data_IF_150368714239
#
_entry.id   IF_150368714239
#
_cell.length_a   1.000
_cell.length_b   1.000
_cell.length_c   1.000
_cell.angle_alpha   90.00
_cell.angle_beta   90.00
_cell.angle_gamma   90.00
#
_symmetry.space_group_name_H-M   'P 1'
#
loop_
_entity.id
_entity.type
_entity.pdbx_description
1 polymer ?
#
# COMPACT_ATOMS: atom_id res chain seq x y z
N UNK A 1 12.75 -27.27 -53.92
CA UNK A 1 13.78 -26.84 -53.34
C UNK A 1 13.14 -27.52 -52.02
N UNK A 2 13.69 -28.52 -51.30
CA UNK A 2 13.26 -29.62 -50.82
C UNK A 2 12.75 -29.77 -49.24
N UNK A 3 11.44 -29.03 -49.05
CA UNK A 3 10.80 -29.18 -47.86
C UNK A 3 11.28 -30.03 -46.77
N UNK A 4 11.43 -31.32 -46.88
CA UNK A 4 11.96 -32.33 -46.15
C UNK A 4 13.52 -32.58 -45.51
N UNK A 5 14.30 -31.53 -46.07
CA UNK A 5 15.78 -31.06 -45.93
C UNK A 5 15.81 -30.07 -44.50
N UNK A 6 14.51 -29.27 -44.59
CA UNK A 6 15.06 -27.91 -43.79
C UNK A 6 13.95 -28.39 -42.69
N UNK A 7 13.15 -29.36 -42.41
CA UNK A 7 12.46 -29.88 -41.42
C UNK A 7 13.39 -30.52 -40.67
N UNK A 8 14.32 -31.35 -41.23
CA UNK A 8 15.40 -32.20 -40.42
C UNK A 8 16.51 -31.77 -39.10
N UNK A 9 16.54 -30.31 -40.89
CA UNK A 9 17.57 -29.43 -39.70
C UNK A 9 17.50 -28.72 -38.32
N UNK A 10 15.92 -28.12 -38.10
CA UNK A 10 15.39 -27.51 -37.40
C UNK A 10 15.10 -28.48 -36.35
N UNK A 11 14.68 -29.76 -36.28
CA UNK A 11 13.99 -30.96 -35.56
C UNK A 11 15.87 -30.99 -34.69
N UNK A 12 16.64 -31.11 -35.50
CA UNK A 12 18.38 -31.72 -34.95
C UNK A 12 19.35 -30.43 -34.08
N UNK A 13 18.87 -29.12 -34.95
CA UNK A 13 18.70 -27.71 -33.66
C UNK A 13 18.00 -27.97 -32.44
N UNK A 14 16.82 -28.10 -32.58
CA UNK A 14 16.05 -28.09 -31.21
C UNK A 14 16.60 -29.33 -30.39
N UNK A 15 16.57 -30.51 -30.72
CA UNK A 15 16.84 -31.80 -30.17
C UNK A 15 18.57 -31.48 -29.57
N UNK A 16 19.28 -30.78 -30.23
CA UNK A 16 20.41 -30.54 -29.76
C UNK A 16 20.84 -29.55 -28.73
N UNK A 17 19.88 -28.18 -28.49
CA UNK A 17 19.61 -27.43 -27.55
C UNK A 17 19.10 -27.90 -26.54
N UNK A 18 17.83 -28.67 -26.46
CA UNK A 18 17.28 -29.62 -25.71
C UNK A 18 18.04 -30.32 -24.69
N UNK A 19 19.30 -31.01 -25.44
CA UNK A 19 19.98 -31.94 -24.87
C UNK A 19 21.35 -31.19 -24.33
N UNK A 20 21.78 -29.73 -24.23
CA UNK A 20 22.14 -29.12 -23.72
C UNK A 20 22.00 -28.34 -22.63
N UNK A 21 20.65 -27.82 -22.96
CA UNK A 21 19.89 -27.72 -21.79
C UNK A 21 20.00 -28.73 -20.25
N UNK A 22 19.66 -29.97 -20.99
CA UNK A 22 19.26 -30.93 -20.10
C UNK A 22 20.68 -31.53 -19.36
N UNK A 23 21.60 -31.24 -20.36
CA UNK A 23 22.92 -31.56 -19.38
C UNK A 23 23.35 -30.57 -18.81
N UNK A 24 22.79 -29.11 -19.07
CA UNK A 24 23.46 -28.12 -18.17
C UNK A 24 22.75 -28.10 -16.99
N UNK A 25 21.53 -28.38 -16.57
CA UNK A 25 20.58 -28.96 -15.41
C UNK A 25 21.11 -29.89 -14.64
N UNK A 26 21.68 -31.23 -15.45
CA UNK A 26 21.78 -32.34 -14.96
C UNK A 26 23.35 -32.29 -14.10
N UNK A 27 24.18 -31.29 -14.76
CA UNK A 27 25.49 -30.82 -14.37
C UNK A 27 25.15 -29.85 -13.10
N UNK A 28 24.44 -28.79 -13.18
CA UNK A 28 24.29 -28.01 -12.05
C UNK A 28 23.41 -28.66 -10.66
N UNK A 29 22.82 -29.35 -10.88
CA UNK A 29 21.82 -30.21 -10.05
C UNK A 29 22.54 -31.11 -9.26
N UNK A 30 23.88 -31.89 -10.35
CA UNK A 30 24.90 -32.85 -9.94
C UNK A 30 26.05 -32.14 -8.63
N UNK A 31 26.45 -30.73 -9.26
CA UNK A 31 27.25 -30.08 -8.61
C UNK A 31 26.37 -29.94 -7.22
N UNK A 32 25.21 -29.22 -7.00
CA UNK A 32 24.63 -29.06 -6.13
C UNK A 32 24.18 -29.68 -4.66
N UNK A 33 24.10 -31.11 -5.47
CA UNK A 33 24.24 -32.07 -4.89
C UNK A 33 25.92 -32.72 -4.66
N UNK A 34 26.52 -32.37 -4.63
CA UNK A 34 27.68 -32.68 -4.61
C UNK A 34 28.59 -31.58 -3.18
N UNK A 35 28.15 -30.23 -4.08
CA UNK A 35 27.88 -29.67 -2.32
C UNK A 35 27.68 -29.45 -1.24
N UNK A 36 26.35 -29.96 -1.18
CA UNK A 36 25.21 -30.35 -0.61
C UNK A 36 26.20 -31.68 0.46
N UNK A 37 26.83 -32.50 0.06
CA UNK A 37 27.28 -33.78 0.23
C UNK A 37 28.70 -33.43 1.02
N UNK A 38 29.76 -32.35 0.94
CA UNK A 38 30.93 -31.56 1.05
C UNK A 38 30.94 -30.53 1.79
N UNK A 39 29.58 -29.97 2.11
CA UNK A 39 29.73 -28.64 2.63
C UNK A 39 28.87 -29.32 4.28
N UNK A 40 30.38 -28.56 5.39
CA UNK A 40 30.84 -29.22 6.48
C UNK A 40 29.41 -28.50 7.39
N UNK A 41 28.77 -29.53 8.14
CA UNK A 41 27.31 -29.46 8.93
C UNK A 41 26.72 -28.16 9.35
N UNK A 42 28.03 -27.44 9.49
CA UNK A 42 27.51 -26.10 10.34
C UNK A 42 26.82 -25.21 8.95
N UNK A 43 27.45 -25.02 7.66
CA UNK A 43 26.48 -24.30 6.70
C UNK A 43 25.16 -25.17 6.29
N UNK A 44 25.20 -26.20 6.11
CA UNK A 44 23.34 -26.62 6.21
C UNK A 44 22.68 -26.40 7.48
N UNK A 45 23.10 -26.26 8.46
CA UNK A 45 22.23 -25.59 9.96
C UNK A 45 22.00 -24.54 9.78
N UNK A 46 23.22 -23.59 8.94
CA UNK A 46 22.70 -21.98 9.17
C UNK A 46 21.61 -21.45 8.04
N UNK A 47 21.37 -22.32 6.90
CA UNK A 47 20.75 -22.51 5.95
C UNK A 47 18.95 -22.96 6.65
N UNK A 48 18.88 -24.07 7.18
CA UNK A 48 18.17 -24.58 8.02
C UNK A 48 17.36 -23.62 9.19
N UNK A 49 18.51 -23.09 9.82
CA UNK A 49 17.95 -22.14 11.17
C UNK A 49 17.96 -20.84 10.31
N UNK A 50 18.37 -20.06 9.31
CA UNK A 50 18.20 -19.29 8.33
C UNK A 50 16.51 -18.78 8.07
N UNK A 51 15.63 -20.35 7.07
CA UNK A 51 14.58 -20.55 6.94
C UNK A 51 13.58 -21.03 8.21
N UNK A 52 13.98 -21.34 8.83
CA UNK A 52 13.48 -21.42 10.32
C UNK A 52 13.74 -19.76 11.16
N UNK A 53 14.42 -19.11 10.78
CA UNK A 53 14.50 -18.06 11.11
C UNK A 53 13.65 -16.92 10.44
N UNK A 54 12.73 -17.44 9.17
CA UNK A 54 11.80 -16.51 8.09
C UNK A 54 10.90 -17.38 8.82
N UNK A 55 10.72 -18.25 8.89
CA UNK A 55 9.42 -19.07 9.22
C UNK A 55 8.88 -18.66 10.92
N UNK A 56 9.98 -18.64 11.71
CA UNK A 56 9.58 -18.14 13.32
C UNK A 56 9.32 -16.59 13.36
N UNK A 57 9.80 -15.79 12.14
CA UNK A 57 9.59 -14.35 12.40
C UNK A 57 8.25 -13.98 11.78
N UNK A 58 7.11 -15.11 11.29
CA UNK A 58 6.03 -14.85 11.01
C UNK A 58 4.98 -15.27 12.03
N UNK A 59 5.71 -15.56 13.62
CA UNK A 59 4.74 -15.81 14.54
C UNK A 59 4.44 -14.49 14.79
N UNK A 60 2.54 -14.54 14.62
CA UNK A 60 1.65 -13.20 15.21
C UNK A 60 2.72 -12.73 16.09
N UNK A 61 3.43 -11.40 16.11
CA UNK A 61 3.49 -10.50 17.43
C UNK A 61 2.42 -10.70 18.52
N UNK A 62 2.93 -10.81 19.69
CA UNK A 62 2.19 -11.88 20.51
C UNK A 62 0.76 -10.43 21.35
N UNK A 63 1.19 -9.20 20.71
CA UNK A 63 -0.24 -8.03 20.77
C UNK A 63 -1.67 -8.50 19.73
N UNK A 64 -0.89 -9.14 18.54
CA UNK A 64 -1.92 -9.41 17.70
C UNK A 64 -3.11 -10.72 17.99
N UNK A 65 -2.46 -11.99 18.70
CA UNK A 65 -3.12 -12.96 19.11
C UNK A 65 -4.05 -12.33 19.56
N UNK A 66 -4.22 -11.27 20.59
CA UNK A 66 -4.96 -10.39 21.85
C UNK A 66 -6.70 -10.23 20.79
N UNK A 67 -6.23 -9.70 19.51
CA UNK A 67 -6.81 -9.21 18.36
C UNK A 67 -8.43 -10.02 18.40
N UNK A 68 -9.38 -9.19 18.95
CA UNK A 68 -11.36 -9.65 18.64
C UNK A 68 -12.07 -10.01 17.30
N UNK A 69 -12.45 -10.63 16.75
CA UNK A 69 -13.40 -10.08 15.84
C UNK A 69 -12.42 -10.85 14.61
N UNK A 70 -11.47 -11.28 14.43
CA UNK A 70 -10.60 -11.65 13.13
C UNK A 70 -10.93 -12.86 12.66
N UNK A 71 -11.84 -13.59 12.92
CA UNK A 71 -12.08 -15.19 12.68
C UNK A 71 -12.37 -15.15 11.66
N UNK A 72 -12.71 -14.70 10.09
CA UNK A 72 -12.83 -14.62 8.92
C UNK A 72 -11.91 -13.76 8.49
N UNK A 73 -11.52 -12.88 8.90
CA UNK A 73 -10.83 -11.60 8.15
C UNK A 73 -9.51 -12.01 7.56
N UNK A 74 -9.30 -12.98 7.80
CA UNK A 74 -7.98 -13.84 7.23
C UNK A 74 -8.72 -14.31 5.35
N UNK A 75 -9.88 -14.97 5.88
CA UNK A 75 -10.22 -15.55 4.85
C UNK A 75 -10.82 -14.95 3.46
N UNK A 76 -11.59 -13.64 3.84
CA UNK A 76 -11.99 -12.50 3.46
C UNK A 76 -10.83 -12.40 2.61
N UNK A 77 -9.82 -11.44 3.28
CA UNK A 77 -8.60 -10.84 2.38
C UNK A 77 -7.95 -11.76 1.37
N UNK A 78 -7.88 -13.32 1.95
CA UNK A 78 -7.33 -13.96 0.84
C UNK A 78 -8.44 -13.91 -0.35
N UNK A 79 -9.57 -14.51 -0.13
CA UNK A 79 -10.22 -14.28 -1.34
C UNK A 79 -10.52 -12.88 -2.10
N UNK A 80 -10.15 -11.98 -1.59
CA UNK A 80 -10.08 -10.60 -2.27
C UNK A 80 -8.72 -10.10 -3.10
N UNK A 81 -7.30 -11.05 -2.67
CA UNK A 81 -5.79 -11.18 -3.40
C UNK A 81 -6.16 -11.82 -4.18
N UNK A 82 -7.36 -13.30 -4.18
CA UNK A 82 -7.35 -14.43 -5.60
C UNK A 82 -8.14 -13.20 -6.50
N UNK A 83 -9.05 -12.85 -6.06
CA UNK A 83 -9.72 -11.68 -6.62
C UNK A 83 -9.29 -10.81 -7.91
N UNK A 84 -7.78 -10.48 -7.10
CA UNK A 84 -7.09 -9.59 -7.45
C UNK A 84 -5.78 -9.40 -8.00
N UNK A 85 -5.67 -11.12 -8.28
CA UNK A 85 -4.26 -11.77 -8.98
C UNK A 85 -4.04 -11.42 -10.23
N UNK A 86 -5.04 -11.15 -11.26
CA UNK A 86 -4.68 -10.50 -12.35
C UNK A 86 -4.52 -9.27 -12.90
N UNK A 87 -5.30 -8.29 -11.54
CA UNK A 87 -4.50 -7.05 -11.92
C UNK A 87 -3.24 -6.74 -12.38
N UNK A 88 -2.58 -5.45 -13.12
CA UNK A 88 -1.89 -5.26 -13.32
C UNK A 88 -0.71 -4.68 -11.87
N UNK A 89 0.51 -5.49 -11.71
CA UNK A 89 1.02 -5.27 -10.76
C UNK A 89 2.54 -4.11 -11.13
N UNK A 90 2.68 -4.02 -12.41
CA UNK A 90 3.80 -3.18 -12.79
C UNK A 90 3.39 -1.66 -13.00
N UNK A 91 1.96 -1.48 -13.00
CA UNK A 91 1.15 -0.16 -12.90
C UNK A 91 0.30 0.06 -11.65
N UNK A 92 0.45 1.33 -11.54
CA UNK A 92 -0.62 2.30 -9.79
C UNK A 92 -2.07 2.72 -10.71
N UNK A 93 -2.85 2.99 -10.23
CA UNK A 93 -3.40 4.07 -10.34
C UNK A 93 -3.92 4.73 -9.19
N UNK A 94 -4.00 6.00 -9.26
CA UNK A 94 -4.73 7.20 -8.05
C UNK A 94 -5.99 7.10 -7.82
N UNK A 95 -6.24 7.09 -6.43
CA UNK A 95 -7.70 7.32 -6.48
C UNK A 95 -7.35 8.59 -5.41
N UNK A 96 -8.18 9.84 -5.75
CA UNK A 96 -7.80 11.11 -5.17
C UNK A 96 -9.32 11.26 -4.88
N UNK A 97 -9.44 11.83 -3.40
CA UNK A 97 -10.93 12.77 -2.91
C UNK A 97 -10.90 13.58 -2.85
N UNK A 98 -12.14 14.44 -3.71
CA UNK A 98 -12.37 15.80 -3.61
C UNK A 98 -13.13 16.35 -2.87
N UNK A 99 -13.88 17.62 -2.39
CA UNK A 99 -15.35 18.24 -1.85
C UNK A 99 -14.48 19.55 -1.76
N UNK A 100 -15.43 20.51 -2.79
CA UNK A 100 -15.32 21.72 -3.00
C UNK A 100 -13.89 22.49 -2.71
N UNK A 101 -13.46 22.17 -3.28
CA UNK A 101 -11.66 22.15 -3.27
C UNK A 101 -11.69 22.84 -4.91
N UNK A 102 -11.88 23.25 -6.00
CA UNK A 102 -11.47 22.96 -7.49
C UNK A 102 -10.55 23.46 -7.57
N UNK A 103 -9.73 24.43 -6.71
CA UNK A 103 -8.63 25.29 -6.62
C UNK A 103 -7.65 24.47 -6.27
N UNK A 104 -7.68 23.72 -5.01
CA UNK A 104 -6.86 22.74 -4.72
C UNK A 104 -6.56 21.25 -5.72
N UNK A 105 -7.79 21.08 -5.89
CA UNK A 105 -7.40 19.93 -7.06
C UNK A 105 -7.11 19.92 -8.46
N UNK A 106 -7.25 21.09 -9.04
CA UNK A 106 -6.90 21.71 -10.54
C UNK A 106 -4.92 21.66 -9.74
N UNK A 107 -4.44 22.32 -8.87
CA UNK A 107 -3.32 22.70 -8.36
C UNK A 107 -2.37 21.35 -8.27
N UNK A 108 -2.98 20.08 -7.56
CA UNK A 108 -2.39 18.88 -7.08
C UNK A 108 -2.49 18.45 -8.50
N UNK A 109 -3.51 18.18 -9.29
CA UNK A 109 -3.58 17.33 -10.64
C UNK A 109 -2.65 17.81 -11.40
N UNK A 110 -2.46 19.44 -11.56
CA UNK A 110 -1.69 20.07 -12.27
C UNK A 110 -0.03 19.62 -11.97
N UNK A 111 0.30 19.55 -10.48
CA UNK A 111 1.71 18.97 -9.72
C UNK A 111 2.15 17.46 -10.02
N UNK A 112 1.21 16.72 -10.46
CA UNK A 112 1.08 15.13 -10.38
C UNK A 112 1.06 15.00 -11.83
N UNK A 113 0.65 15.54 -12.52
CA UNK A 113 0.89 15.08 -14.49
C UNK A 113 1.93 16.62 -15.10
N UNK A 114 2.37 17.09 -14.45
CA UNK A 114 3.41 18.09 -14.45
C UNK A 114 4.42 16.96 -15.77
N UNK A 115 4.73 16.05 -14.96
CA UNK A 115 5.59 15.25 -15.80
C UNK A 115 5.20 13.69 -15.94
N UNK A 116 5.87 12.96 -17.36
CA UNK A 116 5.10 11.78 -17.34
C UNK A 116 5.59 10.68 -16.02
N UNK A 117 4.73 10.14 -15.50
CA UNK A 117 5.27 9.39 -14.35
C UNK A 117 5.39 8.00 -14.92
N UNK A 118 5.74 6.97 -15.54
CA UNK A 118 5.87 5.72 -16.10
C UNK A 118 5.05 4.57 -15.59
N UNK A 119 4.95 4.75 -14.51
CA UNK A 119 3.93 3.16 -13.68
C UNK A 119 2.41 3.65 -13.58
N UNK A 120 2.17 4.89 -14.28
CA UNK A 120 1.02 5.32 -13.33
C UNK A 120 -0.29 5.12 -14.63
N UNK A 121 -1.26 4.55 -14.33
CA UNK A 121 -1.91 4.06 -15.11
C UNK A 121 -3.10 4.75 -15.53
N UNK A 122 -3.77 5.61 -14.41
CA UNK A 122 -5.16 6.39 -14.50
C UNK A 122 -5.14 7.22 -13.38
N UNK A 123 -5.98 8.40 -13.03
CA UNK A 123 -6.40 9.63 -11.90
C UNK A 123 -7.92 9.00 -12.15
N UNK A 124 -8.24 8.32 -10.52
CA UNK A 124 -9.70 8.23 -10.46
C UNK A 124 -9.68 9.82 -9.52
N UNK A 125 -10.43 10.74 -9.62
CA UNK A 125 -11.07 12.05 -8.92
C UNK A 125 -12.10 11.31 -8.21
N UNK A 126 -12.26 11.02 -7.30
CA UNK A 126 -13.58 10.61 -6.60
C UNK A 126 -14.38 12.13 -5.96
N UNK A 127 -15.28 12.71 -6.54
CA UNK A 127 -15.83 13.23 -6.51
C UNK A 127 -17.00 13.42 -5.50
N UNK A 128 -16.96 13.82 -4.33
CA UNK A 128 -18.03 13.96 -2.87
C UNK A 128 -19.05 14.99 -2.93
N UNK A 129 -18.67 16.05 -3.88
CA UNK A 129 -19.91 17.42 -4.12
C UNK A 129 -21.23 16.48 -4.75
N UNK A 130 -22.15 16.74 -3.97
CA UNK A 130 -23.30 15.69 -4.38
C UNK A 130 -24.29 16.85 -5.51
N UNK A 131 -24.06 18.03 -5.13
CA UNK A 131 -24.67 19.16 -5.04
C UNK A 131 -24.21 19.59 -6.51
N UNK A 132 -23.03 19.14 -7.05
CA UNK A 132 -22.53 19.63 -8.71
C UNK A 132 -22.09 18.90 -9.38
N UNK A 133 -22.12 18.94 -11.04
CA UNK A 133 -21.73 17.74 -10.90
C UNK A 133 -20.18 17.81 -12.00
N UNK A 134 -20.00 16.70 -11.78
CA UNK A 134 -18.36 16.47 -11.90
C UNK A 134 -17.47 16.85 -12.99
N UNK A 135 -16.90 17.14 -13.16
CA UNK A 135 -16.12 18.00 -14.61
C UNK A 135 -16.22 16.47 -15.07
N UNK A 136 -16.10 16.75 -16.92
CA UNK A 136 -15.59 15.48 -17.89
C UNK A 136 -14.36 14.75 -17.63
N UNK A 137 -14.17 13.49 -18.15
CA UNK A 137 -12.77 12.89 -17.81
C UNK A 137 -12.59 13.94 -19.25
N UNK A 138 -10.64 13.48 -18.80
CA UNK A 138 -9.77 14.24 -20.09
C UNK A 138 -8.30 12.72 -19.82
N UNK A 139 -7.50 13.60 -20.76
CA UNK A 139 -6.28 12.58 -21.12
C UNK A 139 -5.02 13.94 -20.39
N UNK A 140 -4.08 13.61 -19.91
CA UNK A 140 -3.65 14.45 -19.69
C UNK A 140 -2.05 14.75 -20.76
N UNK A 141 -1.74 15.46 -20.95
CA UNK A 141 -0.45 15.54 -21.98
C UNK A 141 0.56 14.45 -22.27
N UNK A 142 0.16 13.73 -21.02
CA UNK A 142 1.40 12.61 -21.22
C UNK A 142 0.54 11.46 -21.43
N UNK A 143 -0.20 11.32 -21.72
CA UNK A 143 -1.77 10.19 -22.45
C UNK A 143 -2.28 9.52 -20.78
N UNK A 144 -2.33 10.31 -19.96
CA UNK A 144 -2.98 9.71 -18.57
C UNK A 144 -4.04 9.86 -18.44
N UNK A 145 -5.26 8.88 -18.90
CA UNK A 145 -6.39 9.51 -18.13
C UNK A 145 -7.01 9.86 -16.54
N UNK A 146 -7.52 10.93 -16.70
CA UNK A 146 -8.37 11.58 -15.58
C UNK A 146 -9.80 11.73 -15.56
N UNK A 147 -10.62 10.55 -14.79
CA UNK A 147 -11.68 10.09 -14.42
C UNK A 147 -12.39 10.22 -13.39
N UNK A 148 -13.65 11.46 -13.59
CA UNK A 148 -13.90 11.58 -12.16
C UNK A 148 -15.06 10.29 -11.89
N UNK A 149 -15.27 10.31 -10.86
CA UNK A 149 -16.43 9.53 -10.05
C UNK A 149 -17.25 9.96 -9.10
N UNK A 150 -18.58 10.50 -9.40
CA UNK A 150 -19.52 10.73 -8.60
C UNK A 150 -19.64 9.89 -7.65
N UNK A 151 -19.95 10.41 -6.08
CA UNK A 151 -19.91 9.61 -4.83
C UNK A 151 -21.27 9.41 -4.52
N UNK A 152 -22.07 8.27 -4.23
CA UNK A 152 -23.44 8.60 -3.74
C UNK A 152 -23.80 9.42 -2.24
N UNK A 153 -22.35 9.58 -1.59
CA UNK A 153 -23.15 10.27 -0.55
C UNK A 153 -21.44 11.32 -0.26
N UNK A 154 -21.47 12.18 0.63
CA UNK A 154 -20.25 12.60 1.07
C UNK A 154 -19.47 12.31 2.06
N UNK A 155 -18.59 11.01 1.94
CA UNK A 155 -17.91 10.29 3.08
C UNK A 155 -16.37 10.55 2.89
N UNK A 156 -15.99 10.22 3.97
CA UNK A 156 -14.76 9.89 3.72
C UNK A 156 -13.66 8.66 3.36
N UNK A 157 -15.06 7.46 3.34
CA UNK A 157 -14.67 6.09 2.59
C UNK A 157 -14.70 5.83 1.36
N UNK A 158 -15.19 7.47 0.75
CA UNK A 158 -15.04 7.41 -0.65
C UNK A 158 -14.01 6.70 -1.89
N UNK A 159 -12.60 6.98 -1.00
CA UNK A 159 -11.61 7.44 -1.98
C UNK A 159 -11.15 5.67 -1.58
N UNK A 160 -11.95 4.88 -0.60
CA UNK A 160 -11.43 3.22 -0.71
C UNK A 160 -12.43 2.92 -0.52
N UNK A 161 -13.08 2.82 -1.35
CA UNK A 161 -13.99 1.98 -2.02
C UNK A 161 -13.25 1.30 -3.15
N UNK A 162 -12.86 -0.28 -3.77
CA UNK A 162 -12.54 -0.43 -4.24
C UNK A 162 -13.31 -0.25 -5.94
N UNK A 163 -12.83 1.02 -6.72
CA UNK A 163 -13.33 1.08 -7.92
C UNK A 163 -13.49 -0.41 -8.87
N UNK A 164 -14.56 -0.57 -9.37
CA UNK A 164 -14.84 -2.58 -10.47
C UNK A 164 -13.84 -2.02 -11.67
N UNK A 165 -13.78 -0.50 -11.69
CA UNK A 165 -12.83 -0.42 -13.52
C UNK A 165 -10.99 0.06 -12.96
N UNK A 166 -10.99 -0.52 -11.99
CA UNK A 166 -9.25 -0.68 -11.31
C UNK A 166 -8.89 -1.42 -12.25
N UNK A 167 -7.78 -1.39 -12.76
CA UNK A 167 -7.34 -2.62 -13.58
C UNK A 167 -5.60 -2.78 -12.92
N UNK A 168 -5.27 -1.97 -11.69
CA UNK A 168 -4.46 -2.61 -11.23
C UNK A 168 -3.96 -2.92 -9.51
N UNK A 169 -3.15 -3.25 -9.46
CA UNK A 169 -3.14 -3.73 -7.85
C UNK A 169 -3.02 -2.86 -6.71
N UNK A 170 -2.09 -1.98 -7.24
CA UNK A 170 -1.76 -0.37 -6.73
C UNK A 170 -2.24 0.45 -6.69
N UNK A 171 -2.76 0.43 -5.63
CA UNK A 171 -3.67 2.44 -5.33
C UNK A 171 -3.15 3.20 -4.62
N UNK A 172 -2.63 4.16 -4.98
CA UNK A 172 -2.33 4.99 -4.42
C UNK A 172 -3.66 6.48 -4.03
N UNK A 173 -3.87 6.07 -2.78
CA UNK A 173 -4.46 7.20 -2.13
C UNK A 173 -4.10 8.14 -1.67
N UNK A 174 -5.23 9.27 -2.32
CA UNK A 174 -4.44 10.66 -2.32
C UNK A 174 -5.73 11.76 -1.66
N UNK A 175 -5.16 13.23 -0.73
CA UNK A 175 -6.42 14.15 -0.72
C UNK A 175 -5.94 15.02 -2.48
N UNK A 176 -6.88 15.92 -1.97
CA UNK A 176 -7.01 17.00 -3.44
C UNK A 176 -5.97 18.26 -2.89
N UNK A 177 -5.36 18.18 -1.06
CA UNK A 177 -4.29 19.42 -1.72
C UNK A 177 -3.08 18.75 -0.85
N UNK A 178 -2.54 17.61 -1.43
CA UNK A 178 -1.10 16.77 -0.82
C UNK A 178 -0.94 16.00 -2.68
N UNK A 179 0.61 16.33 -2.58
CA UNK A 179 1.09 15.36 -3.32
C UNK A 179 2.76 14.83 -3.66
N UNK A 180 3.16 13.81 -3.85
CA UNK A 180 4.32 13.79 -4.24
C UNK A 180 5.05 14.28 -5.88
N UNK A 181 5.65 14.68 -5.99
CA UNK A 181 6.32 15.42 -6.96
C UNK A 181 6.64 14.07 -8.31
N UNK A 182 6.78 14.06 -9.34
CA UNK A 182 6.35 12.81 -10.17
C UNK A 182 7.48 11.86 -10.52
N UNK A 183 8.71 12.45 -9.91
CA UNK A 183 9.44 11.95 -10.06
C UNK A 183 9.65 10.76 -8.60
N UNK A 184 9.31 11.33 -7.91
CA UNK A 184 9.35 11.13 -5.99
C UNK A 184 8.24 9.68 -6.30
N UNK A 185 6.91 10.03 -6.97
CA UNK A 185 5.93 9.41 -6.87
C UNK A 185 6.48 7.86 -7.60
N UNK A 186 6.85 7.87 -8.90
CA UNK A 186 7.55 6.73 -9.25
C UNK A 186 8.77 6.13 -8.76
N UNK A 187 9.36 6.61 -7.64
CA UNK A 187 9.97 5.46 -6.83
C UNK A 187 9.33 5.11 -5.64
N UNK A 188 8.56 6.24 -5.21
CA UNK A 188 7.60 5.58 -3.77
C UNK A 188 6.83 4.11 -4.20
N UNK A 189 6.33 4.34 -5.45
CA UNK A 189 5.69 3.24 -6.86
C UNK A 189 6.80 1.82 -6.66
N UNK A 190 7.86 2.02 -6.72
CA UNK A 190 8.63 0.90 -7.25
C UNK A 190 9.56 0.31 -5.49
N UNK A 191 9.25 1.42 -4.78
CA UNK A 191 9.46 1.20 -2.91
C UNK A 191 8.44 -0.05 -2.82
N UNK A 192 7.30 0.31 -2.96
CA UNK A 192 6.42 0.02 -2.78
C UNK A 192 5.65 -1.70 -3.17
N UNK A 193 6.28 -1.52 -4.78
CA UNK A 193 6.10 -3.14 -5.40
C UNK A 193 6.79 -3.79 -4.99
N UNK A 194 8.12 -3.47 -4.17
CA UNK A 194 9.56 -4.70 -4.37
C UNK A 194 9.22 -4.87 -2.90
N UNK A 195 8.77 -3.91 -1.67
CA UNK A 195 8.66 -4.08 -0.05
C UNK A 195 7.54 -3.35 0.56
N UNK A 196 6.68 -2.96 0.00
CA UNK A 196 5.77 -2.25 0.58
C UNK A 196 4.19 -2.97 0.07
N UNK A 197 4.08 -4.15 -0.52
CA UNK A 197 2.98 -4.85 -0.72
C UNK A 197 1.69 -4.99 -0.11
N UNK A 198 2.08 -5.22 1.24
CA UNK A 198 2.01 -5.68 2.26
C UNK A 198 1.66 -4.65 3.66
N UNK A 199 1.90 -3.23 3.25
CA UNK A 199 1.98 -2.06 4.35
C UNK A 199 1.46 -1.50 3.61
N UNK A 200 0.69 -0.22 3.84
CA UNK A 200 0.67 1.06 4.64
C UNK A 200 1.90 1.98 3.72
N UNK A 201 2.21 2.24 2.44
CA UNK A 201 3.43 3.04 2.45
C UNK A 201 3.20 4.19 1.55
N UNK A 202 3.96 5.04 2.33
CA UNK A 202 3.80 6.65 1.68
C UNK A 202 4.80 7.80 2.89
N UNK A 203 4.12 9.23 2.53
CA UNK A 203 4.81 9.87 2.91
C UNK A 203 5.04 10.61 4.33
N UNK A 204 3.32 10.40 4.29
CA UNK A 204 2.34 11.18 6.03
C UNK A 204 2.82 10.55 7.09
N UNK A 205 3.41 10.39 7.62
CA UNK A 205 3.81 9.38 9.17
C UNK A 205 2.98 10.08 9.80
N UNK A 206 2.51 9.23 11.01
CA UNK A 206 2.11 10.01 12.07
C UNK A 206 2.37 8.54 13.13
N UNK A 207 2.04 8.97 14.73
CA UNK A 207 2.68 8.36 15.69
C UNK A 207 1.15 8.44 16.84
N UNK A 208 1.38 6.87 17.22
CA UNK A 208 0.29 7.12 19.32
C UNK A 208 1.85 7.34 20.10
N UNK A 209 1.20 8.04 21.05
CA UNK A 209 1.66 7.59 22.29
C UNK A 209 0.79 6.84 23.00
N UNK A 210 1.24 5.99 23.64
CA UNK A 210 0.68 5.06 24.86
C UNK A 210 1.08 6.06 26.05
N UNK A 211 0.05 6.62 26.60
CA UNK A 211 -0.32 7.07 27.68
C UNK A 211 0.09 6.32 28.87
N UNK A 212 0.04 6.56 30.53
CA UNK A 212 -0.03 5.68 31.74
C UNK A 212 -1.11 5.04 31.77
N UNK A 213 -2.02 5.68 31.48
CA UNK A 213 -3.53 5.16 31.67
C UNK A 213 -3.81 3.96 30.65
N UNK A 214 -2.58 3.76 29.86
CA UNK A 214 -3.28 2.18 28.80
C UNK A 214 -4.12 3.34 27.47
N UNK A 215 -4.19 4.35 27.80
CA UNK A 215 -4.81 4.80 26.66
C UNK A 215 -4.18 5.25 25.29
N UNK A 216 -4.62 5.36 24.20
CA UNK A 216 -3.37 6.33 23.15
C UNK A 216 -4.01 7.38 22.95
N UNK A 217 -2.78 8.37 22.55
CA UNK A 217 -3.08 9.64 22.38
C UNK A 217 -2.28 9.81 20.68
N UNK A 218 -2.96 10.49 19.99
CA UNK A 218 -2.97 10.78 18.47
C UNK A 218 -1.75 11.88 18.51
N UNK A 219 -0.74 12.07 17.66
CA UNK A 219 0.69 12.79 17.21
C UNK A 219 1.37 12.76 16.18
N UNK A 220 1.85 13.92 15.89
CA UNK A 220 3.17 14.02 14.63
C UNK A 220 4.13 13.32 15.48
N UNK A 221 4.77 12.61 14.44
CA UNK A 221 5.90 11.88 14.79
C UNK A 221 7.35 12.86 15.85
N UNK A 222 7.40 12.45 16.65
CA UNK A 222 8.72 13.33 17.50
C UNK A 222 10.19 12.97 16.41
N UNK A 223 10.95 13.68 16.64
CA UNK A 223 12.68 13.78 15.95
C UNK A 223 13.42 13.72 17.48
N UNK A 224 13.01 13.48 18.64
CA UNK A 224 13.55 12.94 19.74
C UNK A 224 14.13 11.47 19.57
N UNK A 225 15.18 11.12 19.92
CA UNK A 225 15.54 10.00 19.45
C UNK A 225 15.13 8.86 20.44
N UNK A 226 14.47 9.13 21.71
CA UNK A 226 13.83 8.31 22.59
C UNK A 226 12.55 7.92 21.97
N UNK A 227 11.83 8.45 21.15
CA UNK A 227 10.97 8.40 20.35
C UNK A 227 11.12 8.67 18.83
N UNK A 228 11.41 7.63 18.26
CA UNK A 228 12.05 8.09 17.13
C UNK A 228 11.36 6.70 16.06
N UNK A 229 9.85 6.02 16.47
CA UNK A 229 9.22 5.35 15.60
C UNK A 229 7.84 5.71 14.89
N UNK A 230 7.50 5.03 14.07
CA UNK A 230 6.25 5.64 13.74
C UNK A 230 5.30 4.11 13.83
N UNK A 231 3.96 4.61 13.55
CA UNK A 231 3.15 3.40 13.41
C UNK A 231 1.52 3.51 12.35
N UNK A 232 1.67 4.60 11.90
CA UNK A 232 0.36 5.22 10.93
C UNK A 232 1.46 5.94 9.78
N UNK A 233 1.02 5.38 8.33
CA UNK A 233 1.14 6.28 7.01
C UNK A 233 -0.25 6.69 6.84
N UNK A 234 -0.61 8.07 6.80
CA UNK A 234 -1.84 8.44 6.54
C UNK A 234 -2.18 8.13 4.91
N UNK A 235 -3.56 7.83 4.67
CA UNK A 235 -4.47 7.44 3.44
C UNK A 235 -4.00 8.47 2.67
N UNK A 236 -4.36 9.85 2.78
CA UNK A 236 -3.89 11.23 1.95
C UNK A 236 -2.79 11.17 1.08
N UNK A 237 -1.53 10.08 1.51
CA UNK A 237 -0.28 10.33 0.60
C UNK A 237 0.38 9.00 0.51
N UNK A 238 -0.47 7.99 0.19
CA UNK A 238 -0.10 6.49 0.24
C UNK A 238 -0.83 5.09 -0.49
N UNK A 239 0.53 4.56 -1.25
CA UNK A 239 -0.04 2.95 -1.69
C UNK A 239 -0.74 2.04 -0.60
N UNK A 240 -1.82 1.49 -0.97
CA UNK A 240 -2.19 0.32 -0.16
C UNK A 240 -2.30 -0.36 -1.44
N UNK A 241 -2.31 -1.77 -1.40
CA UNK A 241 -3.22 -2.78 -2.13
C UNK A 241 -4.53 -2.89 -1.97
N UNK A 242 -5.24 -3.15 -3.32
CA UNK A 242 -6.73 -3.26 -3.56
C UNK A 242 -7.20 -4.40 -2.64
N UNK A 243 -6.71 -5.23 -2.40
CA UNK A 243 -7.53 -6.34 -1.73
C UNK A 243 -7.17 -5.84 -0.06
N UNK A 244 -6.94 -4.21 0.33
CA UNK A 244 -7.47 -3.94 1.78
C UNK A 244 -8.65 -3.09 1.72
N UNK A 245 -8.57 -2.87 0.14
CA UNK A 245 -9.84 -1.89 -0.03
C UNK A 245 -11.08 -2.94 0.17
N UNK A 246 -10.48 -3.62 -0.71
CA UNK A 246 -11.32 -4.74 -0.92
C UNK A 246 -11.99 -5.67 0.67
N UNK A 247 -10.94 -5.83 1.63
CA UNK A 247 -11.83 -6.07 2.78
C UNK A 247 -12.04 -4.90 3.75
N UNK A 248 -11.59 -3.55 3.22
CA UNK A 248 -12.50 -2.50 4.19
C UNK A 248 -13.88 -2.43 3.84
N UNK A 249 -14.04 -2.36 2.33
CA UNK A 249 -15.50 -2.25 2.10
C UNK A 249 -16.27 -3.22 1.90
N UNK A 250 -15.89 -4.88 2.39
CA UNK A 250 -16.37 -5.88 2.45
C UNK A 250 -17.80 -5.38 3.71
N UNK A 251 -18.59 -6.88 3.43
CA UNK A 251 -19.52 -7.17 4.77
C UNK A 251 -19.60 -7.57 5.84
N UNK A 252 -17.95 -7.96 6.23
CA UNK A 252 -17.43 -8.30 7.49
C UNK A 252 -17.80 -7.40 8.43
N UNK A 253 -18.12 -8.15 9.52
CA UNK A 253 -18.45 -7.10 10.72
C UNK A 253 -18.24 -5.90 11.70
N UNK A 254 -16.60 -5.92 11.03
CA UNK A 254 -15.93 -5.28 11.71
C UNK A 254 -15.85 -4.09 10.55
N UNK A 255 -15.43 -4.67 9.75
CA UNK A 255 -15.04 -3.37 8.65
C UNK A 255 -16.10 -2.74 8.27
N UNK A 256 -17.09 -3.34 8.78
CA UNK A 256 -19.10 -2.06 8.01
C UNK A 256 -18.97 -1.02 9.73
N UNK A 257 -18.45 -1.77 10.87
CA UNK A 257 -18.51 -0.66 11.65
C UNK A 257 -17.89 0.38 11.92
N UNK A 258 -16.69 -0.21 11.49
CA UNK A 258 -15.56 0.84 10.93
C UNK A 258 -16.18 2.05 10.10
N UNK A 259 -16.16 1.21 8.88
CA UNK A 259 -17.18 2.53 8.03
C UNK A 259 -17.83 3.27 8.35
N UNK A 260 -18.78 2.45 9.26
CA UNK A 260 -19.95 3.40 9.96
C UNK A 260 -19.37 4.20 10.93
N UNK A 261 -18.37 4.03 11.74
CA UNK A 261 -17.50 5.12 12.51
C UNK A 261 -17.15 6.13 11.94
N UNK A 262 -16.41 6.40 10.83
CA UNK A 262 -16.06 7.18 9.99
C UNK A 262 -16.75 8.07 9.21
N UNK A 263 -18.29 7.46 9.07
CA UNK A 263 -19.14 8.19 8.57
C UNK A 263 -19.86 9.09 9.63
N UNK A 264 -20.18 8.47 10.60
CA UNK A 264 -20.20 9.56 12.05
C UNK A 264 -19.66 10.36 12.51
N UNK A 265 -18.26 10.34 12.27
CA UNK A 265 -17.54 11.17 12.74
C UNK A 265 -16.70 11.45 11.68
N UNK A 266 -16.83 11.60 10.47
CA UNK A 266 -16.04 12.65 9.20
C UNK A 266 -14.64 12.73 9.97
N UNK A 267 -14.09 11.27 9.97
CA UNK A 267 -12.58 11.59 10.15
C UNK A 267 -12.40 9.92 10.70
N UNK A 268 -10.71 10.00 10.48
CA UNK A 268 -9.72 8.62 11.08
C UNK A 268 -9.87 7.68 10.01
N UNK A 269 -10.43 7.55 8.47
CA UNK A 269 -10.65 6.37 7.83
C UNK A 269 -9.24 6.09 7.29
N UNK A 270 -8.14 6.63 7.74
CA UNK A 270 -6.48 6.57 7.77
C UNK A 270 -6.09 5.63 8.51
N UNK A 271 -6.14 5.95 9.81
CA UNK A 271 -6.20 5.33 11.06
C UNK A 271 -6.98 4.34 11.16
N UNK A 272 -8.33 4.13 10.47
CA UNK A 272 -8.32 2.64 10.57
C UNK A 272 -7.82 2.04 9.29
N UNK A 273 -7.61 2.47 8.27
CA UNK A 273 -6.90 1.55 7.28
C UNK A 273 -5.25 1.04 7.87
N UNK A 274 -5.07 2.13 8.35
CA UNK A 274 -3.48 1.58 9.21
C UNK A 274 -3.90 0.03 10.00
N UNK A 275 -4.99 0.31 10.92
CA UNK A 275 -5.27 -0.94 11.88
C UNK A 275 -5.69 -1.90 11.14
N UNK A 276 -6.77 -1.99 10.15
CA UNK A 276 -6.68 -3.05 9.42
C UNK A 276 -5.59 -3.82 8.55
N UNK A 277 -4.93 -2.68 8.38
CA UNK A 277 -3.51 -3.20 7.44
C UNK A 277 -2.59 -3.85 8.49
N UNK A 278 -2.19 -3.50 9.41
CA UNK A 278 -1.36 -3.90 10.39
C UNK A 278 -2.21 -5.19 10.68
N UNK A 279 -3.53 -5.70 11.74
CA UNK A 279 -4.03 -6.82 11.54
C UNK A 279 -3.97 -7.46 10.77
N UNK A 280 -4.35 -7.85 9.05
CA UNK A 280 -4.55 -8.21 8.37
C UNK A 280 -3.00 -9.14 7.65
N UNK A 281 -1.52 -8.26 8.43
CA UNK A 281 -0.77 -8.79 7.84
C UNK A 281 0.70 -9.10 8.90
N UNK A 282 0.09 -8.09 9.94
CA UNK A 282 1.17 -8.45 11.03
C UNK A 282 2.18 -7.62 10.82
N UNK A 283 2.15 -6.75 9.86
CA UNK A 283 3.21 -5.62 9.62
C UNK A 283 2.87 -4.03 9.54
N UNK A 284 4.13 -3.30 10.20
CA UNK A 284 3.57 -1.90 10.35
C UNK A 284 3.39 -1.43 8.87
N UNK A 285 3.34 0.36 9.65
CA UNK A 285 3.51 0.79 7.63
C UNK A 285 4.88 1.42 7.33
N UNK A 286 5.24 1.36 5.66
CA UNK A 286 6.22 1.72 5.06
C UNK A 286 6.55 3.43 4.74
N UNK A 287 7.38 3.80 5.91
CA UNK A 287 7.69 5.29 5.14
C UNK A 287 8.53 5.42 4.11
N UNK A 288 8.29 6.26 2.96
CA UNK A 288 9.07 6.12 2.30
C UNK A 288 8.94 7.91 1.66
N UNK A 289 10.18 8.74 1.58
CA UNK A 289 10.74 9.89 1.40
C UNK A 289 11.28 9.54 -0.06
N UNK A 290 10.55 10.64 -0.89
CA UNK A 290 11.09 11.32 -2.24
C UNK A 290 12.68 11.99 -1.88
N UNK A 291 13.36 12.01 -3.41
CA UNK A 291 14.55 12.88 -3.27
C UNK A 291 13.98 14.73 -3.00
N UNK A 292 12.49 14.80 -3.18
CA UNK A 292 12.43 16.13 -2.67
C UNK A 292 10.97 15.98 -1.65
N UNK A 293 10.74 17.23 -0.76
CA UNK A 293 9.69 17.11 0.11
C UNK A 293 8.28 16.91 -0.60
N UNK A 294 7.71 16.06 -0.39
CA UNK A 294 5.85 16.26 -1.06
C UNK A 294 5.52 17.80 -0.78
N UNK A 295 4.35 18.08 -1.56
CA UNK A 295 4.06 19.20 -1.99
C UNK A 295 2.54 19.41 -1.02
N UNK A 296 2.22 20.28 0.34
CA UNK A 296 0.89 20.05 0.91
C UNK A 296 0.40 21.92 0.46
N UNK A 297 -0.76 21.62 -0.33
CA UNK A 297 -1.24 23.30 -0.23
C UNK A 297 -1.63 24.04 0.74
N UNK A 298 -2.11 23.56 1.76
CA UNK A 298 -2.68 23.41 3.39
C UNK A 298 -3.56 24.24 3.16
N UNK A 299 -4.96 24.45 2.38
CA UNK A 299 -5.67 25.04 2.39
C UNK A 299 -6.73 25.97 3.84
N UNK A 300 -6.92 27.29 3.76
CA UNK A 300 -7.00 27.88 5.05
C UNK A 300 -8.38 27.17 5.65
N UNK A 301 -9.34 26.49 4.57
CA UNK A 301 -10.24 26.08 5.63
C UNK A 301 -10.06 24.01 5.38
N UNK A 302 -10.67 23.14 6.27
CA UNK A 302 -10.50 21.99 5.64
C UNK A 302 -10.96 21.49 7.63
N UNK A 303 -11.18 19.70 7.22
CA UNK A 303 -11.31 18.93 7.82
C UNK A 303 -9.81 19.34 9.34
N UNK A 304 -9.01 18.96 9.10
CA UNK A 304 -7.74 18.86 10.06
C UNK A 304 -7.73 20.39 10.17
N UNK A 305 -7.91 21.89 10.11
CA UNK A 305 -7.66 22.97 10.82
C UNK A 305 -8.95 23.15 11.67
N UNK A 306 -9.96 22.43 11.61
CA UNK A 306 -10.89 22.33 12.94
C UNK A 306 -10.64 22.26 14.21
N UNK A 307 -10.90 23.26 14.89
CA UNK A 307 -10.53 22.98 16.62
C UNK A 307 -11.18 21.68 16.76
N UNK A 308 -10.92 20.72 17.70
CA UNK A 308 -10.92 19.61 18.14
C UNK A 308 -10.25 18.04 17.33
N UNK A 309 -9.79 18.67 16.09
CA UNK A 309 -9.59 17.62 15.21
C UNK A 309 -8.85 16.69 15.58
N UNK A 310 -7.51 17.18 16.71
CA UNK A 310 -6.76 15.67 16.87
C UNK A 310 -7.43 14.90 18.39
N UNK A 311 -7.84 15.88 18.96
CA UNK A 311 -8.40 15.14 19.94
C UNK A 311 -10.01 13.93 19.19
N UNK A 312 -10.58 14.55 18.61
CA UNK A 312 -11.07 13.30 17.27
C UNK A 312 -10.35 11.97 16.78
N UNK A 313 -8.98 12.39 16.20
CA UNK A 313 -8.37 11.26 15.95
C UNK A 313 -8.25 10.30 17.14
N UNK A 314 -7.73 11.40 18.48
CA UNK A 314 -7.40 10.81 19.40
C UNK A 314 -8.14 9.77 20.38
N UNK A 315 -9.42 10.09 19.92
CA UNK A 315 -10.60 9.30 20.48
C UNK A 315 -11.01 7.82 19.23
N UNK A 316 -10.32 8.29 18.06
CA UNK A 316 -10.55 6.65 16.85
C UNK A 316 -9.88 6.29 17.38
N UNK A 317 -8.49 6.70 18.04
CA UNK A 317 -7.45 5.17 18.58
C UNK A 317 -8.01 4.71 19.50
N UNK A 318 -8.39 5.09 20.26
CA UNK A 318 -9.22 4.16 21.39
C UNK A 318 -10.69 3.24 21.23
N UNK A 319 -11.37 4.07 20.56
CA UNK A 319 -12.80 3.30 20.41
C UNK A 319 -12.27 2.45 19.61
N UNK A 320 -11.31 2.53 18.16
CA UNK A 320 -10.79 1.38 17.08
C UNK A 320 -9.97 0.48 18.33
N UNK A 321 -9.41 0.83 19.46
CA UNK A 321 -8.67 -0.36 20.18
C UNK A 321 -9.68 -0.91 21.29
N UNK A 322 -10.98 -0.97 21.20
CA UNK A 322 -11.73 -1.25 21.88
C UNK A 322 -12.67 -2.34 20.89
N UNK A 323 -12.62 -1.36 19.54
CA UNK A 323 -13.55 -2.06 18.42
C UNK A 323 -12.50 -3.32 17.90
N UNK A 324 -11.55 -3.64 18.10
CA UNK A 324 -10.11 -4.31 17.54
C UNK A 324 -10.12 -5.30 18.35
N UNK A 325 -10.34 -5.07 20.33
CA UNK A 325 -10.07 -5.75 21.26
C UNK A 325 -8.63 -5.68 21.70
N UNK A 326 -8.01 -4.78 21.21
CA UNK A 326 -6.46 -4.81 21.11
C UNK A 326 -5.49 -3.60 20.47
N UNK A 327 -4.71 -3.39 20.27
CA UNK A 327 -3.74 -2.55 19.90
C UNK A 327 -2.43 -3.24 18.52
N UNK A 328 -3.17 -3.18 17.22
CA UNK A 328 -2.93 -3.71 16.02
C UNK A 328 -1.60 -2.46 15.72
N UNK A 329 -1.45 -1.75 15.58
CA UNK A 329 -0.79 -0.96 15.17
C UNK A 329 0.91 -1.48 15.31
N UNK A 330 1.52 -1.30 14.64
CA UNK A 330 3.07 -1.48 15.11
C UNK A 330 4.09 -0.01 14.78
N UNK A 331 4.63 -0.56 15.70
CA UNK A 331 5.68 0.48 15.36
C UNK A 331 6.98 0.35 14.38
N UNK A 332 7.58 1.06 13.75
CA UNK A 332 8.17 1.17 12.68
C UNK A 332 9.83 2.34 12.82
N UNK A 333 11.11 1.96 12.70
CA UNK A 333 11.84 3.00 13.06
C UNK A 333 12.60 3.52 11.68
N UNK A 334 12.91 2.25 10.29
CA UNK A 334 13.15 2.13 9.49
C UNK A 334 12.52 3.07 8.37
N UNK A 335 12.94 3.64 7.12
CA UNK A 335 12.29 4.05 6.18
C UNK A 335 13.19 3.39 5.35
N UNK A 336 12.14 4.10 3.83
CA UNK A 336 13.05 4.21 2.57
C UNK A 336 13.19 5.50 1.83
N UNK A 337 14.29 5.59 1.42
CA UNK A 337 14.71 7.15 0.42
C UNK A 337 15.83 6.58 -0.65
N UNK A 338 16.27 7.67 -1.26
CA UNK A 338 16.74 7.63 -2.61
C UNK A 338 18.31 7.94 -2.02
N UNK A 339 19.31 6.49 -2.13
CA UNK A 339 20.37 6.28 -1.52
C UNK A 339 21.84 6.94 -2.36
N UNK A 340 21.04 7.21 -3.27
CA UNK A 340 22.60 8.65 -4.37
C UNK A 340 21.37 9.60 -4.81
N UNK A 341 21.72 10.64 -3.91
CA UNK A 341 21.10 11.76 -4.44
C UNK A 341 22.82 12.81 -5.11
N UNK A 342 22.79 12.53 -6.64
CA UNK A 342 23.39 13.31 -7.46
C UNK A 342 23.13 14.71 -7.32
N UNK A 343 24.02 15.72 -6.98
CA UNK A 343 23.67 16.95 -6.16
C UNK A 343 24.30 17.82 -7.36
#
# INVERSE_FOLDING_TARGET
MDASRMSAAIRYRVFKRIAITVFAFATAAGIAFAFFRIAPENHIQRITETVKGWETSFKSTPKLSKCRGFHDANKIWKESQLKRQRLRDDKFTIAMQTYRRPKELNETLNGLLLEKIPSLSEVVVVWNDLEATPPEGYTSKHGVPVRFRQSPVNSLNQKLWPDPAYQTQAIFLSDDDIFYKPRDLEFVFQTWRKFGRRRMTGGFARCTIEEANHEYKYSFCSTDDAHNNYNMILSGLSFAHISFLDYYSSNDALATKIRAYVDQHFNCEDIAMNYLVSMLTGEGPLLVKGKDPYVMLSPPSGISTKPGHFEARTQCLNDFNKLFGCMPLIEETGHMEHGVILS
#
